data_IF_045836180826
#
_entry.id   IF_045836180826
#
_cell.length_a   1.000
_cell.length_b   1.000
_cell.length_c   1.000
_cell.angle_alpha   90.00
_cell.angle_beta   90.00
_cell.angle_gamma   90.00
#
_symmetry.space_group_name_H-M   'P 1'
#
loop_
_entity.id
_entity.type
_entity.pdbx_description
1 polymer ?
#
# COMPACT_ATOMS: atom_id res chain seq x y z
N UNK A 1 -15.10 15.85 49.26
CA UNK A 1 -15.09 14.42 49.55
C UNK A 1 -13.91 14.16 50.69
N UNK A 2 -14.10 13.04 51.46
CA UNK A 2 -13.66 13.30 53.00
C UNK A 2 -12.43 12.05 52.76
N UNK A 3 -11.43 12.10 51.19
CA UNK A 3 -10.19 11.10 51.29
C UNK A 3 -9.68 11.61 50.23
N UNK A 4 -9.77 12.50 49.12
CA UNK A 4 -9.38 12.73 47.89
C UNK A 4 -10.33 13.73 47.05
N UNK A 5 -9.54 14.64 47.15
CA UNK A 5 -10.17 16.37 46.17
C UNK A 5 -10.29 15.80 44.57
N UNK A 6 -10.60 16.79 43.97
CA UNK A 6 -11.17 16.52 42.70
C UNK A 6 -9.78 16.71 41.68
N UNK A 7 -9.02 17.39 42.51
CA UNK A 7 -7.68 17.81 41.81
C UNK A 7 -6.59 16.45 41.73
N UNK A 8 -6.83 16.13 43.09
CA UNK A 8 -5.59 14.76 43.83
C UNK A 8 -6.26 13.29 42.69
N UNK A 9 -7.52 13.22 42.51
CA UNK A 9 -7.76 12.18 41.41
C UNK A 9 -7.66 12.43 40.49
N UNK A 10 -7.75 13.83 39.16
CA UNK A 10 -6.80 14.21 38.22
C UNK A 10 -5.54 13.91 37.98
N UNK A 11 -5.03 14.48 38.89
CA UNK A 11 -3.73 13.97 39.31
C UNK A 11 -2.94 12.41 39.04
N UNK A 12 -4.25 11.39 39.75
CA UNK A 12 -3.45 10.03 39.48
C UNK A 12 -3.77 9.63 38.55
N UNK A 13 -5.38 9.96 37.75
CA UNK A 13 -5.58 9.53 36.16
C UNK A 13 -4.86 9.75 35.46
N UNK A 14 -4.12 10.87 35.48
CA UNK A 14 -3.56 11.51 34.13
C UNK A 14 -2.37 10.76 33.40
N UNK A 15 -2.05 9.79 34.06
CA UNK A 15 -1.26 8.76 33.38
C UNK A 15 -2.07 7.48 32.52
N UNK A 16 -3.13 7.64 33.05
CA UNK A 16 -3.85 5.89 32.55
C UNK A 16 -4.51 7.05 31.54
N UNK A 17 -5.04 8.14 31.58
CA UNK A 17 -5.96 8.79 30.49
C UNK A 17 -5.65 10.08 30.23
N UNK A 18 -4.50 10.68 29.07
CA UNK A 18 -3.89 11.70 29.04
C UNK A 18 -4.70 12.35 27.97
N UNK A 19 -5.80 12.11 27.25
CA UNK A 19 -6.21 12.63 26.13
C UNK A 19 -7.92 13.11 26.60
N UNK A 20 -8.83 12.60 27.47
CA UNK A 20 -9.80 13.38 28.06
C UNK A 20 -9.59 14.98 28.46
N UNK A 21 -10.33 15.77 28.22
CA UNK A 21 -10.19 17.08 28.24
C UNK A 21 -11.07 17.21 30.16
N UNK A 22 -10.26 17.71 31.63
CA UNK A 22 -10.89 17.22 32.33
C UNK A 22 -11.70 19.18 32.74
N UNK A 23 -12.70 18.90 33.82
CA UNK A 23 -13.56 20.00 34.04
C UNK A 23 -13.99 19.65 35.19
N UNK A 24 -13.33 20.82 36.08
CA UNK A 24 -13.38 20.57 38.02
C UNK A 24 -14.49 21.61 38.25
N UNK A 25 -15.80 21.13 39.07
CA UNK A 25 -16.74 21.78 39.36
C UNK A 25 -16.35 22.13 40.74
N UNK A 26 -16.23 23.31 41.26
CA UNK A 26 -15.49 23.78 42.86
C UNK A 26 -16.84 24.54 43.49
N UNK A 27 -16.25 24.44 44.83
CA UNK A 27 -16.78 25.79 45.74
C UNK A 27 -15.62 26.55 45.78
N UNK A 28 -16.36 28.02 46.61
CA UNK A 28 -15.30 29.24 46.73
C UNK A 28 -14.00 28.61 47.81
N UNK A 29 -14.16 27.46 48.13
CA UNK A 29 -12.94 27.36 49.51
C UNK A 29 -11.81 26.93 48.63
N UNK A 30 -11.91 26.57 47.15
CA UNK A 30 -11.01 25.57 46.88
C UNK A 30 -10.29 26.21 45.61
N UNK A 31 -10.42 27.26 45.28
CA UNK A 31 -10.16 27.68 44.03
C UNK A 31 -9.04 28.20 43.84
N UNK A 32 -7.86 28.35 44.88
CA UNK A 32 -6.38 28.70 44.84
C UNK A 32 -5.88 27.31 44.24
N UNK A 33 -6.29 26.06 44.90
CA UNK A 33 -6.04 25.02 44.60
C UNK A 33 -6.52 24.60 42.55
N UNK A 34 -7.66 24.99 42.56
CA UNK A 34 -7.91 24.99 40.91
C UNK A 34 -7.16 25.43 40.11
N UNK A 35 -6.85 26.57 40.53
CA UNK A 35 -6.07 27.70 39.19
C UNK A 35 -4.42 27.22 39.50
N UNK A 36 -3.87 26.71 40.59
CA UNK A 36 -2.74 25.73 40.81
C UNK A 36 -2.70 25.14 39.94
N UNK A 37 -3.94 23.60 39.58
CA UNK A 37 -4.42 22.65 38.66
C UNK A 37 -4.40 22.97 36.89
N UNK A 38 -5.01 24.08 36.68
CA UNK A 38 -4.86 24.89 35.58
C UNK A 38 -3.48 24.93 35.25
N UNK A 39 -2.73 25.97 35.64
CA UNK A 39 -1.46 26.14 35.40
C UNK A 39 -0.41 24.90 35.33
N UNK A 40 -1.12 23.91 35.90
CA UNK A 40 0.15 22.82 35.59
C UNK A 40 -0.42 21.58 34.56
N UNK A 41 -1.43 22.33 34.04
CA UNK A 41 -2.17 21.67 32.84
C UNK A 41 -2.98 20.25 33.23
N UNK A 42 -3.53 20.29 34.85
CA UNK A 42 -3.68 18.76 35.00
C UNK A 42 -5.59 19.08 35.07
N UNK A 43 -5.78 20.44 34.49
CA UNK A 43 -7.80 20.76 34.74
C UNK A 43 -7.77 21.58 33.22
N UNK A 44 -8.59 21.20 32.77
CA UNK A 44 -8.63 22.47 31.32
C UNK A 44 -9.54 23.94 32.12
N UNK A 45 -10.53 23.72 32.89
CA UNK A 45 -11.78 24.04 33.09
C UNK A 45 -11.85 24.17 34.35
N UNK A 46 -11.83 24.77 35.28
CA UNK A 46 -13.57 25.00 36.27
C UNK A 46 -14.36 25.58 36.32
N UNK A 47 -14.83 25.37 37.13
CA UNK A 47 -16.60 26.08 37.18
C UNK A 47 -16.80 26.15 38.52
N UNK A 48 -17.93 27.19 39.04
CA UNK A 48 -18.04 27.65 40.38
C UNK A 48 -19.15 27.04 40.78
N UNK A 49 -19.35 26.89 42.04
CA UNK A 49 -21.01 26.16 42.85
C UNK A 49 -21.26 27.57 43.22
N UNK A 50 -22.61 28.14 43.11
CA UNK A 50 -23.46 27.89 41.96
C UNK A 50 -23.42 27.80 40.83
N UNK A 51 -23.55 26.86 40.08
CA UNK A 51 -23.24 26.89 38.15
C UNK A 51 -24.75 27.05 38.12
N UNK A 52 -24.36 27.95 36.31
CA UNK A 52 -25.38 28.26 35.46
C UNK A 52 -24.94 27.37 34.37
N UNK A 53 -26.64 26.66 34.13
CA UNK A 53 -26.53 26.16 33.08
C UNK A 53 -26.37 26.61 31.98
N UNK A 54 -26.32 27.54 31.33
CA UNK A 54 -25.64 27.92 29.85
C UNK A 54 -24.19 28.32 29.59
N UNK A 55 -23.48 28.79 31.14
CA UNK A 55 -22.06 28.43 30.94
C UNK A 55 -21.73 26.93 31.40
N UNK A 56 -22.64 26.02 31.92
CA UNK A 56 -21.93 24.76 31.33
C UNK A 56 -21.97 24.04 30.50
N UNK A 57 -22.74 24.33 29.70
CA UNK A 57 -23.13 23.79 28.25
C UNK A 57 -22.43 24.06 27.59
N UNK A 58 -21.81 25.51 27.38
CA UNK A 58 -21.03 26.22 26.56
C UNK A 58 -19.30 25.66 27.00
N UNK A 59 -19.21 25.48 28.06
CA UNK A 59 -17.78 25.36 28.78
C UNK A 59 -17.76 23.56 28.06
N UNK A 60 -18.50 22.79 28.31
CA UNK A 60 -18.65 21.73 27.76
C UNK A 60 -18.37 21.22 25.97
N UNK A 61 -19.04 21.96 25.79
CA UNK A 61 -19.30 21.98 24.24
C UNK A 61 -17.66 22.62 23.47
N UNK A 62 -17.17 24.09 24.10
CA UNK A 62 -16.06 24.42 24.18
C UNK A 62 -14.73 23.13 24.13
N UNK A 63 -15.08 22.35 25.58
CA UNK A 63 -14.19 21.64 25.87
C UNK A 63 -14.28 19.86 24.51
N UNK A 64 -15.39 19.85 24.48
CA UNK A 64 -15.88 18.95 22.80
C UNK A 64 -15.11 18.72 21.34
N UNK A 65 -15.76 20.17 21.61
CA UNK A 65 -14.77 21.00 19.91
C UNK A 65 -13.04 20.73 20.14
N UNK A 66 -12.48 21.37 21.57
CA UNK A 66 -10.91 21.31 21.31
C UNK A 66 -10.65 19.62 21.31
N UNK A 67 -11.40 18.63 22.32
CA UNK A 67 -11.17 17.57 22.04
C UNK A 67 -11.08 16.71 20.76
N UNK A 68 -12.17 16.72 19.93
CA UNK A 68 -12.42 16.70 18.41
C UNK A 68 -10.93 16.63 17.36
N UNK A 69 -10.69 18.41 17.56
CA UNK A 69 -9.81 19.10 17.12
C UNK A 69 -8.18 18.15 17.17
N UNK A 70 -8.15 18.21 18.07
CA UNK A 70 -6.75 17.34 18.87
C UNK A 70 -6.93 15.88 18.37
N UNK A 71 -7.76 15.46 18.45
CA UNK A 71 -8.08 13.89 18.27
C UNK A 71 -8.16 13.65 16.37
N UNK A 72 -8.03 14.79 15.63
CA UNK A 72 -8.30 15.02 14.28
C UNK A 72 -6.67 14.97 13.63
N UNK A 73 -6.53 15.94 14.59
CA UNK A 73 -4.90 16.75 14.49
C UNK A 73 -3.51 15.65 14.32
N UNK A 74 -4.27 14.48 15.73
CA UNK A 74 -3.23 13.65 16.27
C UNK A 74 -3.23 12.63 15.25
N UNK A 75 -4.05 12.42 14.43
CA UNK A 75 -4.45 10.91 13.58
C UNK A 75 -4.41 11.66 11.99
N UNK A 76 -4.41 12.64 11.38
CA UNK A 76 -3.64 13.60 11.02
C UNK A 76 -1.79 13.31 10.42
N UNK A 77 -1.68 13.79 11.99
CA UNK A 77 0.05 13.51 12.10
C UNK A 77 0.35 12.28 11.99
N UNK A 78 -0.60 11.45 12.74
CA UNK A 78 0.14 10.17 12.58
C UNK A 78 0.24 9.23 10.95
N UNK A 79 -0.56 10.06 9.74
CA UNK A 79 -1.34 9.18 8.49
C UNK A 79 0.05 10.05 7.73
N UNK A 80 0.79 11.79 8.00
CA UNK A 80 1.67 12.57 7.68
C UNK A 80 2.72 11.91 7.75
N UNK A 81 3.28 11.13 9.05
CA UNK A 81 4.61 9.89 9.85
C UNK A 81 4.60 9.34 8.29
N UNK A 82 3.52 8.78 8.41
CA UNK A 82 3.44 7.31 7.73
C UNK A 82 3.83 7.19 6.14
N UNK A 83 3.38 8.49 5.54
CA UNK A 83 3.64 9.09 4.13
C UNK A 83 4.83 9.37 4.16
N UNK A 84 5.60 9.78 5.07
CA UNK A 84 6.75 10.43 5.05
C UNK A 84 8.12 9.21 4.59
N UNK A 85 7.45 8.09 6.16
CA UNK A 85 8.32 7.23 6.22
C UNK A 85 8.35 6.12 4.93
N UNK A 86 7.31 6.07 4.43
CA UNK A 86 6.80 5.47 2.75
C UNK A 86 7.92 6.36 2.16
N UNK A 87 7.82 7.56 2.03
CA UNK A 87 8.60 8.03 0.68
C UNK A 87 9.85 8.43 1.60
N UNK A 88 10.17 8.21 2.43
CA UNK A 88 11.99 8.00 2.52
C UNK A 88 12.44 6.06 2.09
N UNK A 89 11.48 5.35 2.45
CA UNK A 89 11.85 3.87 2.03
C UNK A 89 12.09 3.96 0.21
N UNK A 90 11.02 4.48 -0.16
CA UNK A 90 11.36 4.91 -1.87
C UNK A 90 12.30 5.66 -1.91
N UNK A 91 12.81 6.69 -1.68
CA UNK A 91 13.85 7.68 -2.07
C UNK A 91 14.92 7.13 -2.20
N UNK A 92 15.64 5.92 -0.37
CA UNK A 92 16.46 5.08 -0.62
C UNK A 92 16.51 4.14 -1.56
N UNK A 93 15.31 3.51 -1.63
CA UNK A 93 15.79 1.83 -2.36
C UNK A 93 16.02 2.98 -4.16
N UNK A 94 14.40 3.70 -4.55
CA UNK A 94 14.92 3.86 -6.18
C UNK A 94 16.46 4.48 -6.11
N UNK A 95 17.52 5.02 -5.70
CA UNK A 95 18.68 5.96 -5.76
C UNK A 95 19.60 5.00 -5.30
N UNK A 96 19.25 3.63 -4.71
CA UNK A 96 19.88 2.38 -4.97
C UNK A 96 19.92 1.73 -6.14
N UNK A 97 18.39 1.23 -6.36
CA UNK A 97 18.23 0.34 -7.55
C UNK A 97 18.60 1.15 -8.89
N UNK A 98 18.71 2.48 -9.39
CA UNK A 98 18.97 3.19 -10.03
C UNK A 98 20.49 3.17 -10.41
N UNK A 99 21.13 3.64 -9.02
CA UNK A 99 22.48 3.32 -9.36
C UNK A 99 23.48 2.34 -9.35
N UNK A 100 23.02 0.85 -9.21
CA UNK A 100 23.27 -0.51 -9.70
C UNK A 100 23.67 -0.21 -11.18
N UNK A 101 22.57 -0.34 -12.03
CA UNK A 101 22.65 0.04 -13.45
C UNK A 101 23.37 1.15 -14.03
N UNK A 102 23.75 2.01 -13.38
CA UNK A 102 24.76 3.05 -13.60
C UNK A 102 25.94 2.74 -13.44
N UNK A 103 26.02 2.27 -12.28
CA UNK A 103 27.89 1.83 -12.12
C UNK A 103 28.35 0.72 -12.79
N UNK A 104 27.20 -0.57 -13.27
CA UNK A 104 27.56 -1.32 -14.04
C UNK A 104 27.98 -0.60 -15.33
N UNK A 105 27.04 0.02 -15.95
CA UNK A 105 27.35 0.92 -17.40
C UNK A 105 28.47 1.25 -17.42
N UNK A 106 28.77 2.23 -16.31
CA UNK A 106 30.14 2.85 -15.41
C UNK A 106 30.96 2.14 -15.98
N UNK A 107 31.38 1.00 -15.49
CA UNK A 107 32.06 -0.53 -15.05
C UNK A 107 32.54 -1.26 -16.36
N UNK A 108 31.59 -0.90 -17.60
CA UNK A 108 31.78 -1.78 -18.92
C UNK A 108 32.46 -0.77 -20.06
N UNK A 109 31.89 0.43 -19.59
CA UNK A 109 32.80 1.61 -20.45
C UNK A 109 34.47 1.68 -20.52
N UNK A 110 34.32 1.56 -18.47
CA UNK A 110 36.07 1.50 -18.14
C UNK A 110 36.46 0.00 -18.81
N UNK A 111 36.00 -0.89 -18.72
CA UNK A 111 36.26 -2.08 -19.02
C UNK A 111 36.39 -2.36 -20.88
N UNK A 112 35.94 -1.09 -21.44
CA UNK A 112 36.01 -1.05 -22.89
C UNK A 112 37.16 -0.65 -23.88
N UNK A 113 37.42 0.43 -23.06
CA UNK A 113 39.13 1.57 -22.85
C UNK A 113 40.04 0.88 -22.70
N UNK A 114 40.16 -0.35 -22.08
CA UNK A 114 41.41 -1.38 -21.54
C UNK A 114 41.07 -2.21 -22.60
N UNK A 115 40.31 -2.39 -23.27
CA UNK A 115 40.23 -4.05 -24.28
C UNK A 115 40.24 -3.56 -25.72
N UNK A 116 41.22 -3.82 -26.39
CA UNK A 116 41.00 -3.04 -27.86
C UNK A 116 40.57 -5.07 -28.60
N UNK A 117 39.35 -4.86 -28.64
CA UNK A 117 38.70 -5.95 -29.64
C UNK A 117 37.27 -6.73 -29.11
N UNK A 118 36.59 -6.39 -28.38
CA UNK A 118 35.43 -7.01 -27.81
C UNK A 118 34.10 -5.95 -27.67
N UNK A 119 34.07 -4.88 -28.69
CA UNK A 119 33.43 -4.12 -28.38
C UNK A 119 31.40 -4.49 -28.51
N UNK A 120 31.69 -5.16 -29.60
CA UNK A 120 29.66 -6.16 -29.34
C UNK A 120 29.52 -6.73 -28.22
N UNK A 121 30.55 -7.03 -27.31
CA UNK A 121 30.27 -7.77 -26.20
C UNK A 121 29.50 -6.63 -24.92
N UNK A 122 30.36 -5.80 -24.67
CA UNK A 122 30.48 -4.55 -24.01
C UNK A 122 28.72 -3.82 -24.06
N UNK A 123 28.81 -3.74 -25.61
CA UNK A 123 27.26 -2.40 -26.29
C UNK A 123 26.34 -3.52 -25.61
N UNK A 124 26.32 -5.13 -25.69
CA UNK A 124 24.99 -5.79 -25.36
C UNK A 124 24.77 -5.60 -23.60
N UNK A 125 26.15 -5.62 -23.02
CA UNK A 125 26.31 -5.68 -21.52
C UNK A 125 25.73 -4.20 -20.86
N UNK A 126 25.93 -3.28 -21.61
CA UNK A 126 25.12 -1.97 -21.61
C UNK A 126 23.75 -2.04 -22.03
N UNK A 127 23.62 -2.78 -22.84
CA UNK A 127 22.06 -2.25 -23.22
C UNK A 127 20.95 -3.20 -22.67
N UNK A 128 21.58 -4.26 -22.14
CA UNK A 128 21.00 -4.76 -21.00
C UNK A 128 21.09 -4.01 -19.55
N UNK A 129 21.90 -3.36 -19.29
CA UNK A 129 21.88 -2.55 -18.23
C UNK A 129 20.58 -0.83 -18.37
N UNK A 130 20.86 -0.26 -19.35
CA UNK A 130 19.84 0.59 -20.17
C UNK A 130 18.08 0.29 -19.83
N UNK A 131 18.02 -1.14 -20.14
CA UNK A 131 16.49 -1.36 -20.04
C UNK A 131 16.45 -2.30 -19.18
N UNK A 132 17.36 -2.94 -17.83
CA UNK A 132 16.38 -3.02 -16.93
C UNK A 132 16.62 -1.36 -16.05
N UNK A 133 17.06 -0.41 -16.19
CA UNK A 133 16.88 1.20 -15.92
C UNK A 133 15.28 1.65 -16.48
N UNK A 134 15.75 1.45 -17.57
CA UNK A 134 14.43 1.94 -18.10
C UNK A 134 12.67 1.00 -17.47
N UNK A 135 13.01 -0.02 -17.20
CA UNK A 135 11.47 -1.15 -16.62
C UNK A 135 11.87 -0.62 -15.07
N UNK A 136 12.51 -0.20 -14.97
CA UNK A 136 12.41 0.45 -13.09
C UNK A 136 11.56 1.68 -13.43
N UNK A 137 12.47 2.47 -14.54
CA UNK A 137 11.63 4.13 -14.15
C UNK A 137 10.39 3.56 -14.50
N UNK A 138 9.66 3.06 -15.31
CA UNK A 138 8.61 2.97 -15.87
C UNK A 138 7.61 2.22 -14.67
N UNK A 139 8.14 1.60 -13.87
CA UNK A 139 7.47 1.07 -12.53
C UNK A 139 7.49 1.97 -11.63
N UNK A 140 7.88 3.05 -10.99
CA UNK A 140 7.93 4.23 -10.84
C UNK A 140 6.89 4.94 -11.09
N UNK A 141 6.79 5.23 -12.38
CA UNK A 141 5.53 6.02 -13.25
C UNK A 141 4.58 5.75 -12.78
N UNK A 142 4.44 4.30 -12.96
CA UNK A 142 3.37 3.25 -13.03
C UNK A 142 2.49 3.17 -11.59
N UNK A 143 3.59 2.91 -10.08
CA UNK A 143 3.51 3.86 -9.30
C UNK A 143 3.13 5.61 -8.84
N UNK A 144 3.48 6.34 -9.07
CA UNK A 144 3.22 7.16 -9.14
C UNK A 144 1.60 8.14 -9.38
N UNK A 145 1.37 7.62 -11.10
CA UNK A 145 -0.08 7.06 -11.63
C UNK A 145 -1.13 6.94 -10.55
N UNK A 146 -1.03 5.83 -10.08
CA UNK A 146 -1.62 4.73 -9.20
C UNK A 146 -2.08 5.73 -8.14
N UNK A 147 -0.58 5.96 -7.54
CA UNK A 147 -0.98 7.00 -6.14
C UNK A 147 -1.81 8.03 -6.37
N UNK A 148 -1.88 8.97 -7.32
CA UNK A 148 -2.43 10.74 -7.75
C UNK A 148 -3.63 10.10 -8.71
N UNK A 149 -3.87 9.29 -9.19
CA UNK A 149 -5.12 9.45 -9.82
C UNK A 149 -6.16 9.36 -9.86
N UNK A 150 -7.16 10.33 -9.66
CA UNK A 150 -8.58 10.33 -9.29
C UNK A 150 -9.29 9.02 -9.66
N UNK A 151 -10.57 8.91 -9.24
CA UNK A 151 -11.55 7.85 -9.57
C UNK A 151 -12.26 8.16 -11.05
N UNK A 152 -11.67 7.25 -11.81
CA UNK A 152 -12.48 7.48 -13.75
C UNK A 152 -13.57 5.69 -13.21
N UNK A 153 -14.73 5.95 -12.65
CA UNK A 153 -15.29 4.92 -12.31
C UNK A 153 -16.13 4.85 -13.84
N UNK A 154 -16.04 3.61 -13.69
CA UNK A 154 -16.89 2.96 -15.34
C UNK A 154 -17.10 1.30 -15.23
N UNK A 155 -18.15 1.10 -16.23
CA UNK A 155 -18.60 0.05 -16.22
C UNK A 155 -17.24 -0.70 -17.08
N UNK A 156 -16.69 -1.80 -16.25
CA UNK A 156 -16.30 -2.79 -16.36
C UNK A 156 -16.37 -4.03 -17.61
N UNK A 157 -15.80 -3.98 -19.06
CA UNK A 157 -15.53 -5.01 -19.50
C UNK A 157 -14.47 -5.84 -19.12
N UNK A 158 -14.90 -7.17 -18.62
CA UNK A 158 -13.47 -8.35 -18.05
C UNK A 158 -13.11 -8.78 -19.63
N UNK A 159 -13.98 -9.10 -20.63
CA UNK A 159 -13.39 -9.94 -21.99
C UNK A 159 -12.45 -8.74 -22.46
N UNK A 160 -12.50 -7.32 -22.36
CA UNK A 160 -11.53 -7.03 -23.20
C UNK A 160 -10.57 -6.27 -22.51
N UNK A 161 -10.51 -6.09 -21.01
CA UNK A 161 -9.75 -5.79 -20.37
C UNK A 161 -8.67 -7.04 -20.43
N UNK A 162 -8.89 -8.04 -20.06
CA UNK A 162 -8.15 -9.21 -20.02
C UNK A 162 -7.31 -9.72 -21.39
N UNK A 163 -8.13 -9.42 -22.42
CA UNK A 163 -7.82 -9.79 -24.05
C UNK A 163 -6.72 -8.51 -23.91
N UNK A 164 -6.49 -6.97 -24.32
CA UNK A 164 -5.69 -6.53 -23.86
C UNK A 164 -4.58 -6.41 -23.12
N UNK A 165 -4.79 -7.24 -22.17
CA UNK A 165 -3.43 -7.39 -21.37
C UNK A 165 -2.93 -8.25 -21.98
N UNK A 166 -3.50 -9.48 -22.11
CA UNK A 166 -2.99 -10.72 -22.80
C UNK A 166 -1.93 -10.73 -24.24
N UNK A 167 -2.64 -9.94 -25.06
CA UNK A 167 -2.04 -9.53 -26.23
C UNK A 167 -0.87 -8.23 -25.58
N UNK A 168 -0.53 -7.40 -25.04
CA UNK A 168 0.37 -6.54 -24.62
C UNK A 168 1.73 -7.37 -24.36
N UNK A 169 1.30 -8.77 -23.40
CA UNK A 169 2.34 -9.77 -22.87
C UNK A 169 2.71 -11.01 -23.78
N UNK A 170 2.63 -10.60 -25.42
CA UNK A 170 2.66 -11.79 -26.33
C UNK A 170 4.02 -11.62 -26.53
N UNK A 171 5.04 -10.62 -26.58
CA UNK A 171 6.27 -10.25 -26.62
C UNK A 171 7.18 -10.98 -25.28
N UNK A 172 6.71 -11.10 -23.83
CA UNK A 172 7.93 -11.92 -22.82
C UNK A 172 7.92 -13.35 -22.76
N UNK A 173 9.21 -13.04 -22.61
CA UNK A 173 10.31 -14.68 -22.67
C UNK A 173 9.19 -15.68 -22.27
N UNK A 174 9.18 -17.10 -22.80
CA UNK A 174 8.05 -18.03 -22.51
C UNK A 174 6.50 -17.66 -22.77
N UNK A 175 5.86 -16.72 -23.17
CA UNK A 175 5.14 -16.52 -22.81
C UNK A 175 3.98 -17.88 -24.19
N UNK A 176 4.57 -17.84 -24.74
CA UNK A 176 4.58 -18.85 -26.09
C UNK A 176 4.29 -20.44 -25.51
N UNK A 177 4.88 -20.69 -24.40
CA UNK A 177 4.83 -22.23 -23.85
C UNK A 177 3.35 -22.29 -22.81
N UNK A 178 3.22 -20.85 -22.00
CA UNK A 178 1.88 -21.06 -21.07
C UNK A 178 0.35 -21.24 -21.84
N UNK A 179 -0.19 -22.15 -20.95
CA UNK A 179 -2.09 -21.95 -21.56
C UNK A 179 -2.24 -21.22 -20.72
N UNK A 180 -3.58 -20.07 -21.13
CA UNK A 180 -4.15 -19.84 -20.60
C UNK A 180 -5.64 -20.32 -20.69
N UNK A 181 -6.35 -20.55 -19.10
CA UNK A 181 -7.83 -21.23 -19.29
C UNK A 181 -8.54 -19.96 -18.64
N UNK A 182 -9.20 -19.09 -19.47
CA UNK A 182 -9.87 -17.85 -19.07
C UNK A 182 -11.19 -17.94 -18.68
N UNK A 183 -11.47 -17.83 -17.68
CA UNK A 183 -13.18 -18.21 -17.05
C UNK A 183 -14.10 -16.87 -16.67
N UNK A 184 -14.82 -16.50 -17.28
CA UNK A 184 -15.32 -14.78 -17.02
C UNK A 184 -16.79 -15.53 -17.12
N UNK A 185 -17.72 -15.35 -15.68
CA UNK A 185 -18.65 -14.91 -15.42
C UNK A 185 -19.35 -13.51 -14.67
N UNK A 186 -19.61 -12.66 -15.65
CA UNK A 186 -20.26 -11.66 -15.84
C UNK A 186 -21.83 -11.09 -15.83
N UNK A 187 -22.10 -11.28 -14.57
CA UNK A 187 -23.84 -11.59 -14.61
C UNK A 187 -24.94 -10.13 -14.85
N UNK A 188 -24.18 -8.94 -14.27
CA UNK A 188 -24.44 -7.69 -14.69
C UNK A 188 -23.28 -6.41 -14.61
N UNK A 189 -23.95 -5.38 -15.08
CA UNK A 189 -22.62 -4.50 -15.05
C UNK A 189 -22.02 -4.04 -13.54
N UNK A 190 -20.46 -4.43 -13.43
CA UNK A 190 -19.32 -3.99 -12.29
C UNK A 190 -19.02 -2.86 -12.71
N UNK A 191 -18.78 -2.12 -11.75
CA UNK A 191 -18.73 -0.36 -11.73
C UNK A 191 -17.63 -0.51 -10.95
N UNK A 192 -16.25 -0.21 -11.92
CA UNK A 192 -15.06 0.19 -10.93
C UNK A 192 -14.07 0.95 -11.85
N UNK A 193 -12.74 1.44 -11.28
CA UNK A 193 -11.55 2.12 -12.21
C UNK A 193 -11.27 1.04 -13.00
N UNK A 194 -11.03 1.38 -14.35
CA UNK A 194 -10.59 0.09 -15.27
C UNK A 194 -8.76 0.24 -15.33
N UNK A 195 -8.57 1.79 -14.93
CA UNK A 195 -6.80 2.26 -14.44
C UNK A 195 -6.08 1.21 -13.72
N UNK A 196 -7.06 0.73 -12.29
CA UNK A 196 -6.24 0.04 -11.26
C UNK A 196 -6.50 -1.09 -11.43
N UNK A 197 -7.92 -1.56 -12.38
CA UNK A 197 -8.30 -3.47 -12.53
C UNK A 197 -6.88 -3.60 -13.55
N UNK A 198 -6.54 -2.58 -14.62
CA UNK A 198 -5.52 -2.78 -15.66
C UNK A 198 -4.27 -2.99 -14.82
N UNK A 199 -4.02 -1.89 -13.80
CA UNK A 199 -2.63 -2.41 -12.74
C UNK A 199 -2.65 -3.48 -11.90
N UNK A 200 -3.35 -3.99 -11.68
CA UNK A 200 -3.73 -5.09 -10.75
C UNK A 200 -3.37 -6.44 -11.31
N UNK A 201 -4.35 -6.67 -12.81
CA UNK A 201 -4.42 -7.62 -13.44
C UNK A 201 -3.23 -7.70 -14.21
N UNK A 202 -2.28 -7.24 -14.70
CA UNK A 202 -1.23 -7.31 -15.64
C UNK A 202 -0.06 -6.96 -14.81
N UNK A 203 0.03 -6.82 -13.23
CA UNK A 203 1.34 -7.15 -12.52
C UNK A 203 1.44 -8.34 -12.39
N UNK A 204 0.19 -8.95 -12.16
CA UNK A 204 -0.46 -10.43 -11.11
C UNK A 204 -0.19 -11.79 -13.20
N UNK A 205 -0.53 -11.09 -13.73
CA UNK A 205 -0.86 -11.48 -14.96
C UNK A 205 1.16 -11.98 -15.46
N UNK A 206 1.57 -10.53 -15.35
CA UNK A 206 3.00 -10.53 -15.96
C UNK A 206 3.98 -11.19 -15.12
N UNK A 207 3.55 -11.42 -13.78
CA UNK A 207 4.24 -12.28 -12.72
C UNK A 207 4.17 -13.85 -12.96
N UNK A 208 3.41 -14.23 -13.34
CA UNK A 208 2.83 -15.69 -13.25
C UNK A 208 3.09 -15.67 -14.83
N UNK A 209 3.38 -15.00 -15.91
CA UNK A 209 4.09 -15.20 -17.21
C UNK A 209 5.51 -15.38 -16.54
N UNK A 210 6.16 -14.23 -15.96
CA UNK A 210 7.80 -14.28 -15.92
C UNK A 210 8.01 -15.36 -14.95
N UNK A 211 7.35 -16.03 -13.57
CA UNK A 211 7.76 -16.77 -12.90
C UNK A 211 7.37 -18.08 -13.09
N UNK A 212 7.13 -18.82 -14.80
CA UNK A 212 6.24 -19.86 -14.99
C UNK A 212 7.67 -20.71 -14.57
N UNK A 213 7.68 -22.33 -14.37
CA UNK A 213 8.44 -23.23 -14.71
C UNK A 213 8.87 -23.66 -15.79
N UNK A 214 10.25 -23.30 -16.07
CA UNK A 214 10.46 -24.12 -16.85
C UNK A 214 10.67 -25.26 -17.26
N UNK A 215 11.26 -26.36 -16.57
CA UNK A 215 10.97 -27.30 -16.52
C UNK A 215 9.89 -28.18 -16.27
N UNK A 216 8.69 -27.76 -16.39
CA UNK A 216 7.36 -28.22 -16.66
C UNK A 216 7.17 -28.17 -17.67
N UNK A 217 6.97 -29.60 -18.36
CA UNK A 217 6.23 -30.09 -19.49
C UNK A 217 4.98 -29.02 -20.42
N UNK A 218 4.64 -28.25 -19.16
CA UNK A 218 2.91 -27.41 -19.56
C UNK A 218 2.77 -26.65 -18.22
N UNK A 219 2.77 -25.62 -19.07
CA UNK A 219 2.97 -24.20 -18.26
C UNK A 219 1.56 -23.85 -18.26
N UNK A 220 0.68 -23.20 -17.23
CA UNK A 220 -0.70 -23.13 -17.37
C UNK A 220 -0.57 -22.13 -16.10
N UNK A 221 -1.34 -20.93 -16.88
CA UNK A 221 -2.15 -19.65 -15.84
C UNK A 221 -3.83 -19.99 -15.90
N UNK A 222 -4.45 -20.12 -14.74
CA UNK A 222 -5.81 -20.11 -14.50
C UNK A 222 -6.41 -18.82 -13.86
N UNK A 223 -7.56 -18.34 -15.15
CA UNK A 223 -7.94 -16.89 -14.79
C UNK A 223 -9.91 -16.71 -14.46
N UNK A 224 -10.26 -16.63 -13.41
CA UNK A 224 -11.39 -16.99 -12.83
C UNK A 224 -11.67 -15.83 -12.68
N UNK A 225 -12.81 -14.96 -13.33
CA UNK A 225 -13.63 -13.57 -12.07
C UNK A 225 -14.90 -14.00 -12.60
N UNK A 226 -15.76 -13.94 -11.39
CA UNK A 226 -16.94 -13.53 -10.95
C UNK A 226 -17.59 -12.37 -10.49
N UNK A 227 -18.17 -11.47 -11.40
CA UNK A 227 -18.70 -10.45 -11.24
C UNK A 227 -20.03 -10.03 -10.85
N UNK A 228 -20.51 -9.40 -10.03
CA UNK A 228 -22.29 -8.59 -10.08
C UNK A 228 -22.24 -7.80 -9.80
N UNK A 229 -23.41 -6.86 -9.78
CA UNK A 229 -23.55 -5.24 -9.94
C UNK A 229 -22.86 -5.12 -8.07
N UNK A 230 -22.61 -6.02 -7.16
CA UNK A 230 -22.08 -5.71 -6.09
C UNK A 230 -20.55 -5.50 -5.46
N UNK A 231 -20.24 -6.53 -6.34
CA UNK A 231 -18.90 -7.14 -6.12
C UNK A 231 -18.02 -7.93 -7.22
N UNK A 232 -17.01 -8.40 -7.01
CA UNK A 232 -15.78 -9.05 -8.41
C UNK A 232 -15.01 -9.84 -7.37
N UNK A 233 -14.94 -11.00 -7.90
CA UNK A 233 -13.83 -12.13 -7.20
C UNK A 233 -13.01 -12.71 -8.58
N UNK A 234 -11.79 -12.11 -8.07
CA UNK A 234 -10.65 -12.59 -9.27
C UNK A 234 -9.67 -13.62 -8.80
N UNK A 235 -10.01 -14.51 -9.60
CA UNK A 235 -8.66 -15.86 -8.77
C UNK A 235 -7.66 -15.88 -10.28
N UNK A 236 -6.58 -15.67 -9.61
CA UNK A 236 -5.59 -16.34 -10.89
C UNK A 236 -4.44 -16.92 -10.30
N UNK A 237 -4.55 -18.07 -10.83
CA UNK A 237 -3.94 -19.48 -10.45
C UNK A 237 -2.46 -19.45 -11.73
N UNK A 238 -1.26 -19.66 -11.18
CA UNK A 238 -0.03 -19.74 -12.07
C UNK A 238 0.37 -21.49 -11.12
N UNK A 239 0.91 -22.37 -12.50
CA UNK A 239 2.03 -23.59 -11.94
C UNK A 239 3.07 -23.20 -12.20
N UNK A 240 3.19 -22.31 -11.74
CA UNK A 240 5.03 -21.76 -11.81
C UNK A 240 5.71 -22.44 -10.38
N UNK A 241 7.20 -21.80 -10.25
CA UNK A 241 8.11 -21.95 -9.47
C UNK A 241 7.63 -21.77 -7.83
N UNK A 242 6.24 -21.17 -7.67
CA UNK A 242 6.26 -20.91 -6.21
C UNK A 242 6.88 -19.88 -5.63
N UNK A 243 7.01 -19.93 -4.24
CA UNK A 243 7.09 -18.59 -3.27
C UNK A 243 7.75 -19.62 -2.15
N UNK A 244 9.24 -19.40 -1.33
CA UNK A 244 9.58 -20.18 -0.40
C UNK A 244 8.40 -19.81 0.89
N UNK A 245 8.33 -20.28 1.81
CA UNK A 245 7.90 -20.35 3.48
C UNK A 245 8.25 -18.51 3.94
N UNK A 246 8.30 -17.66 4.42
CA UNK A 246 7.96 -16.45 5.00
C UNK A 246 8.54 -15.45 3.71
N UNK A 247 8.30 -15.98 2.32
CA UNK A 247 8.17 -15.11 1.50
C UNK A 247 6.74 -14.57 1.17
N UNK A 248 5.63 -15.03 1.25
CA UNK A 248 4.04 -14.87 1.26
C UNK A 248 4.13 -13.40 2.51
N UNK A 249 4.47 -13.30 3.41
CA UNK A 249 4.44 -12.32 4.08
C UNK A 249 4.81 -10.51 4.08
N UNK A 250 5.69 -10.70 3.23
CA UNK A 250 6.89 -9.44 2.56
C UNK A 250 6.50 -9.09 1.18
N UNK A 251 5.57 -9.81 0.49
CA UNK A 251 5.79 -9.85 -1.01
C UNK A 251 4.74 -9.14 -1.65
N UNK A 252 4.09 -8.40 -0.51
CA UNK A 252 3.45 -6.78 -0.76
C UNK A 252 4.15 -5.33 -0.07
N UNK A 253 5.38 -6.02 -0.22
CA UNK A 253 6.43 -4.70 1.09
C UNK A 253 7.01 -4.57 -0.34
N UNK A 254 7.42 -3.30 -0.49
CA UNK A 254 7.98 -2.09 -1.66
C UNK A 254 9.27 -2.80 -1.18
N UNK A 255 9.59 -2.89 -2.79
CA UNK A 255 10.99 -3.16 -3.08
C UNK A 255 11.71 -5.00 -2.66
N UNK A 256 10.41 -5.37 -2.13
CA UNK A 256 10.83 -6.98 -1.80
C UNK A 256 11.37 -7.56 -2.92
N UNK A 257 12.17 -8.58 -2.96
CA UNK A 257 12.79 -9.29 -3.83
C UNK A 257 12.95 -10.82 -3.33
N UNK A 258 11.67 -11.51 -3.79
CA UNK A 258 12.32 -13.13 -3.40
C UNK A 258 13.73 -13.60 -3.68
N UNK A 259 14.05 -14.55 -3.76
CA UNK A 259 15.18 -15.42 -4.10
C UNK A 259 15.88 -15.21 -5.17
N UNK A 260 15.77 -14.49 -6.34
CA UNK A 260 16.56 -13.96 -7.62
C UNK A 260 16.41 -12.42 -7.59
N UNK A 261 17.60 -11.86 -6.70
CA UNK A 261 17.42 -10.52 -7.00
C UNK A 261 17.84 -9.96 -8.38
N UNK A 262 17.71 -10.67 -9.87
CA UNK A 262 17.62 -10.16 -10.63
C UNK A 262 16.41 -10.24 -11.49
N UNK A 263 15.04 -10.22 -10.90
CA UNK A 263 13.85 -10.37 -11.29
C UNK A 263 12.63 -9.33 -11.08
N UNK A 264 13.29 -8.39 -11.70
CA UNK A 264 12.01 -7.26 -11.15
C UNK A 264 12.67 -6.20 -10.29
N UNK A 265 11.66 -5.12 -10.45
CA UNK A 265 11.69 -4.02 -9.37
C UNK A 265 11.39 -4.19 -8.11
N UNK A 266 10.58 -5.18 -7.77
CA UNK A 266 10.17 -5.39 -6.35
C UNK A 266 8.74 -4.23 -5.79
N UNK A 267 8.43 -3.40 -7.06
CA UNK A 267 7.31 -2.38 -6.80
C UNK A 267 6.04 -2.88 -7.31
N UNK A 268 6.20 -4.04 -8.39
CA UNK A 268 4.38 -4.50 -9.04
C UNK A 268 3.61 -4.73 -8.03
N UNK A 269 3.93 -5.97 -6.79
CA UNK A 269 2.84 -6.33 -6.14
C UNK A 269 2.41 -5.49 -4.50
N UNK A 270 3.88 -4.55 -4.30
CA UNK A 270 3.54 -3.23 -3.96
C UNK A 270 2.36 -2.60 -4.63
N UNK A 271 2.37 -2.14 -5.31
CA UNK A 271 1.16 -1.36 -6.84
C UNK A 271 -0.22 -1.83 -6.51
N UNK A 272 0.30 -3.39 -6.95
CA UNK A 272 -1.42 -4.07 -6.53
C UNK A 272 -1.68 -4.05 -5.25
N UNK A 273 -0.77 -4.24 -4.23
CA UNK A 273 -1.90 -4.03 -2.84
C UNK A 273 -2.51 -2.60 -2.58
N UNK A 274 -1.92 -1.60 -3.13
CA UNK A 274 -2.47 0.03 -2.83
C UNK A 274 -3.39 -0.19 -4.05
N UNK A 275 -3.54 -0.54 -5.32
CA UNK A 275 -4.71 -0.32 -5.95
C UNK A 275 -5.40 -1.06 -5.20
N UNK A 276 -5.86 -2.03 -5.13
CA UNK A 276 -6.89 -3.39 -4.20
C UNK A 276 -6.91 -2.39 -3.03
N UNK A 277 -6.54 -1.89 -2.04
CA UNK A 277 -6.49 -1.25 -0.99
C UNK A 277 -7.74 0.18 -1.51
N UNK A 278 -7.22 1.02 -2.64
CA UNK A 278 -7.87 2.32 -3.09
C UNK A 278 -9.38 1.62 -3.44
N UNK A 279 -9.30 0.64 -4.15
CA UNK A 279 -10.45 0.21 -4.82
C UNK A 279 -11.58 -0.67 -3.18
N UNK A 280 -11.13 -0.40 -1.99
CA UNK A 280 -11.68 -0.63 -1.02
C UNK A 280 -11.56 -2.06 -0.94
N UNK A 281 -10.79 -3.27 -1.76
CA UNK A 281 -10.88 -4.31 -1.93
C UNK A 281 -10.04 -4.94 -1.39
N UNK A 282 -9.91 -6.89 -1.44
CA UNK A 282 -8.96 -7.26 -0.43
C UNK A 282 -8.33 -8.36 -1.33
N UNK A 283 -6.64 -8.78 -0.60
CA UNK A 283 -6.05 -9.52 -1.87
C UNK A 283 -5.68 -10.09 -0.79
N UNK A 284 -5.23 -11.81 -1.07
CA UNK A 284 -4.71 -13.10 -0.44
C UNK A 284 -4.16 -13.57 -1.02
N UNK A 285 -2.70 -14.39 -0.87
CA UNK A 285 -2.58 -14.98 -1.95
C UNK A 285 -2.11 -16.55 -1.19
N UNK A 286 -1.98 -17.45 -1.92
CA UNK A 286 -1.54 -19.02 -1.66
C UNK A 286 -0.69 -19.31 -2.58
N UNK A 287 0.79 -19.66 -2.14
CA UNK A 287 2.08 -20.56 -2.83
C UNK A 287 2.96 -21.11 -2.15
N UNK A 288 3.09 -22.35 -3.13
CA UNK A 288 3.85 -23.39 -2.97
C UNK A 288 4.69 -23.90 -3.79
N UNK A 289 6.26 -24.18 -3.56
CA UNK A 289 7.26 -24.29 -3.92
C UNK A 289 7.34 -25.23 -5.35
N UNK A 290 6.63 -26.08 -5.67
CA UNK A 290 5.98 -27.28 -6.12
C UNK A 290 5.03 -26.75 -6.96
N UNK A 291 3.94 -26.42 -6.54
CA UNK A 291 2.86 -26.22 -6.79
C UNK A 291 2.22 -25.03 -8.11
N UNK A 292 2.82 -23.89 -7.38
CA UNK A 292 2.81 -22.67 -7.72
C UNK A 292 2.23 -21.74 -7.06
N UNK A 293 1.40 -20.76 -7.79
CA UNK A 293 1.01 -18.95 -6.80
C UNK A 293 -0.32 -18.74 -7.28
N UNK A 294 -1.49 -18.70 -6.07
CA UNK A 294 -2.60 -18.09 -6.27
C UNK A 294 -3.01 -16.63 -5.93
N UNK A 295 -3.61 -15.99 -6.41
CA UNK A 295 -3.87 -14.89 -5.96
C UNK A 295 -5.22 -14.53 -5.48
N UNK A 296 -5.65 -14.52 -4.96
CA UNK A 296 -7.28 -14.29 -4.54
C UNK A 296 -7.58 -12.43 -4.31
N UNK A 297 -8.14 -12.18 -4.92
CA UNK A 297 -8.63 -10.70 -5.39
C UNK A 297 -9.86 -10.30 -4.98
N UNK A 298 -10.90 -9.89 -4.17
CA UNK A 298 -12.02 -9.29 -4.06
C UNK A 298 -12.60 -8.15 -3.48
N UNK A 299 -13.36 -7.31 -5.11
CA UNK A 299 -13.35 -5.90 -4.91
C UNK A 299 -15.05 -5.50 -4.99
N UNK A 300 -15.07 -4.70 -3.91
CA UNK A 300 -16.53 -3.84 -3.86
C UNK A 300 -17.12 -3.40 -5.86
N UNK A 301 -17.95 -3.03 -5.80
CA UNK A 301 -18.91 -2.38 -7.01
C UNK A 301 -18.77 -0.68 -6.66
N UNK A 302 -17.86 0.04 -7.15
CA UNK A 302 -18.30 1.78 -6.99
C UNK A 302 -19.09 2.37 -7.57
N UNK A 303 -19.83 3.27 -6.98
CA UNK A 303 -21.40 3.82 -7.02
C UNK A 303 -20.88 5.04 -7.97
#
# INVERSE_FOLDING_TARGET
MPQMTGVQFFEKIRHLHSEPLRILITGYSDINAAIDSINKGEVFRFIDKPWDNDYVRTAIENAYDIYRTRKELKERNTELQKAYDELDKFVYSASHDLRAPLMSILGIVQLSELETGSSNQYLKLIEQSVHKLDKFILSIIDYYKNSRSDFHIGVIDFNKLIGDITDSLNFMPGFSRINFNIHINQTSGFKSDPIKLRIILSNIISNAVKYHDKDKVKSGIDINISSSSKECSIIISDNGIGMKDGEKDNIFNMFFRGNNPNSGSGIGLYIVKEAVTKLKGTIDVESNQTIGTTFKILIPALD
#
